data_IF_908282487194
#
_entry.id   IF_908282487194
#
_cell.length_a   1.000
_cell.length_b   1.000
_cell.length_c   1.000
_cell.angle_alpha   90.00
_cell.angle_beta   90.00
_cell.angle_gamma   90.00
#
_symmetry.space_group_name_H-M   'P 1'
#
loop_
_entity.id
_entity.type
_entity.pdbx_description
1 polymer ?
#
# COMPACT_ATOMS: atom_id res chain seq x y z
N UNK A 1 13.85 -14.03 -15.07
CA UNK A 1 12.07 -14.20 -14.91
C UNK A 1 11.62 -14.45 -16.32
N UNK A 2 10.44 -15.52 -16.16
CA UNK A 2 9.86 -16.11 -17.56
C UNK A 2 8.80 -15.25 -17.30
N UNK A 3 8.28 -15.70 -18.57
CA UNK A 3 6.73 -15.03 -19.19
C UNK A 3 7.43 -16.06 -20.55
N UNK A 4 6.67 -17.16 -19.78
CA UNK A 4 5.63 -18.50 -20.70
C UNK A 4 6.62 -19.59 -21.28
N UNK A 5 7.43 -19.09 -22.10
CA UNK A 5 8.44 -19.86 -23.12
C UNK A 5 9.76 -20.01 -22.94
N UNK A 6 10.35 -19.12 -22.26
CA UNK A 6 12.10 -18.25 -22.59
C UNK A 6 12.81 -18.91 -20.93
N UNK A 7 13.61 -20.21 -20.98
CA UNK A 7 14.99 -20.43 -20.03
C UNK A 7 15.71 -19.36 -20.47
N UNK A 8 15.71 -18.29 -19.66
CA UNK A 8 17.10 -16.79 -19.73
C UNK A 8 17.89 -17.67 -18.88
N UNK A 9 19.12 -18.66 -19.41
CA UNK A 9 19.96 -19.46 -18.82
C UNK A 9 21.03 -18.02 -18.45
N UNK A 10 21.51 -17.43 -17.34
CA UNK A 10 22.57 -16.82 -16.55
C UNK A 10 23.91 -16.94 -18.26
N UNK A 11 24.10 -15.88 -18.80
CA UNK A 11 24.98 -16.09 -19.57
C UNK A 11 26.78 -16.18 -18.72
N UNK A 12 27.42 -17.26 -19.80
CA UNK A 12 28.45 -18.16 -18.76
C UNK A 12 29.23 -16.89 -18.28
N UNK A 13 29.63 -16.77 -17.44
CA UNK A 13 30.79 -16.05 -16.73
C UNK A 13 31.92 -16.28 -17.59
N UNK A 14 32.94 -15.34 -17.35
CA UNK A 14 34.49 -15.55 -18.32
C UNK A 14 34.90 -16.79 -18.18
N UNK A 15 35.34 -17.62 -18.74
CA UNK A 15 35.91 -18.95 -18.67
C UNK A 15 36.90 -18.97 -17.20
N UNK A 16 37.66 -17.94 -17.08
CA UNK A 16 38.60 -18.25 -15.80
C UNK A 16 37.79 -17.74 -14.70
N UNK A 17 36.86 -16.85 -14.53
CA UNK A 17 36.20 -16.52 -13.10
C UNK A 17 35.13 -18.50 -13.30
N UNK A 18 34.77 -18.62 -14.12
CA UNK A 18 34.05 -19.94 -13.92
C UNK A 18 34.99 -21.28 -13.53
N UNK A 19 36.19 -21.21 -13.66
CA UNK A 19 37.05 -21.97 -13.55
C UNK A 19 37.24 -23.03 -12.58
N UNK A 20 37.05 -24.43 -12.90
CA UNK A 20 37.67 -25.28 -11.59
C UNK A 20 39.28 -25.31 -11.43
N UNK A 21 39.87 -24.51 -11.97
CA UNK A 21 41.49 -24.37 -11.26
C UNK A 21 41.23 -23.25 -10.16
N UNK A 22 41.67 -23.65 -8.94
CA UNK A 22 41.57 -22.26 -8.09
C UNK A 22 42.41 -20.87 -8.67
N UNK A 23 43.63 -21.63 -8.75
CA UNK A 23 44.74 -20.60 -9.53
C UNK A 23 43.94 -19.33 -10.12
N UNK A 24 43.56 -20.23 -11.62
CA UNK A 24 42.80 -19.36 -12.18
C UNK A 24 42.10 -18.26 -12.46
N UNK A 25 41.14 -18.71 -11.35
CA UNK A 25 39.88 -18.49 -10.60
C UNK A 25 40.67 -17.03 -9.48
N UNK A 26 41.67 -17.60 -9.12
CA UNK A 26 42.48 -16.23 -8.38
C UNK A 26 43.37 -15.09 -8.94
N UNK A 27 44.08 -15.82 -9.98
CA UNK A 27 44.23 -14.58 -11.16
C UNK A 27 43.38 -13.81 -11.57
N UNK A 28 42.35 -14.68 -12.00
CA UNK A 28 40.98 -13.87 -12.56
C UNK A 28 40.24 -12.57 -11.31
N UNK A 29 40.10 -12.96 -10.44
CA UNK A 29 39.79 -11.83 -9.61
C UNK A 29 40.97 -10.69 -8.94
N UNK A 30 42.23 -11.22 -9.39
CA UNK A 30 43.60 -10.58 -8.62
C UNK A 30 43.06 -9.34 -9.66
N UNK A 31 43.33 -9.93 -10.90
CA UNK A 31 43.25 -9.02 -12.00
C UNK A 31 42.31 -7.79 -12.47
N UNK A 32 41.08 -8.34 -11.72
CA UNK A 32 39.63 -7.43 -11.96
C UNK A 32 39.63 -6.52 -11.02
N UNK A 33 40.21 -7.05 -9.45
CA UNK A 33 40.72 -5.81 -8.56
C UNK A 33 42.05 -5.23 -8.68
N UNK A 34 42.29 -5.21 -9.51
CA UNK A 34 43.70 -4.25 -9.90
C UNK A 34 43.30 -3.13 -10.90
N UNK A 35 42.50 -3.87 -12.21
CA UNK A 35 42.15 -3.32 -13.30
C UNK A 35 40.54 -3.36 -13.30
N UNK A 36 39.96 -2.50 -12.50
CA UNK A 36 38.15 -3.06 -12.20
C UNK A 36 37.72 -1.82 -13.38
N UNK A 37 38.32 -1.35 -14.29
CA UNK A 37 37.07 -0.65 -15.69
C UNK A 37 36.62 -1.26 -16.78
N UNK A 38 37.38 -2.41 -16.83
CA UNK A 38 37.11 -3.58 -18.04
C UNK A 38 36.18 -3.90 -17.36
N UNK A 39 35.81 -4.52 -16.33
CA UNK A 39 34.85 -5.67 -15.64
C UNK A 39 33.35 -4.48 -15.55
N UNK A 40 33.88 -3.48 -14.90
CA UNK A 40 32.42 -2.22 -14.89
C UNK A 40 31.94 -1.84 -16.06
N UNK A 41 32.59 -1.32 -17.39
CA UNK A 41 31.96 -1.22 -18.85
C UNK A 41 31.63 -2.39 -19.12
N UNK A 42 31.74 -3.52 -18.64
CA UNK A 42 31.00 -4.39 -18.99
C UNK A 42 29.53 -5.46 -18.56
N UNK A 43 29.54 -4.79 -17.37
CA UNK A 43 28.48 -5.05 -16.24
C UNK A 43 27.87 -3.87 -16.25
N UNK A 44 28.33 -2.66 -16.08
CA UNK A 44 27.51 -1.38 -15.80
C UNK A 44 27.17 -0.50 -17.39
N UNK A 45 26.13 -0.71 -17.74
CA UNK A 45 25.89 0.46 -18.59
C UNK A 45 25.44 1.57 -17.96
N UNK A 46 25.70 2.59 -19.09
CA UNK A 46 24.83 4.14 -18.97
C UNK A 46 23.54 4.23 -18.35
N UNK A 47 22.62 3.33 -18.78
CA UNK A 47 20.95 3.21 -18.62
C UNK A 47 20.59 2.26 -16.58
N UNK A 48 21.80 1.92 -16.73
CA UNK A 48 22.38 1.16 -15.22
C UNK A 48 22.36 2.43 -13.91
N UNK A 49 23.24 3.35 -14.73
CA UNK A 49 23.71 4.25 -13.52
C UNK A 49 23.49 5.97 -13.62
N UNK A 50 23.06 6.25 -14.78
CA UNK A 50 22.89 7.63 -14.88
C UNK A 50 21.02 7.63 -14.59
N UNK A 51 21.42 8.85 -13.95
CA UNK A 51 20.11 9.50 -13.07
C UNK A 51 18.75 9.35 -13.94
N UNK A 52 19.27 10.04 -15.05
CA UNK A 52 17.77 10.32 -16.03
C UNK A 52 17.68 9.07 -17.32
N UNK A 53 18.18 7.41 -16.56
CA UNK A 53 18.14 6.49 -17.44
C UNK A 53 17.83 5.73 -16.34
N UNK A 54 18.15 5.86 -15.57
CA UNK A 54 18.10 4.28 -14.65
C UNK A 54 16.48 4.36 -13.80
N UNK A 55 15.35 5.26 -14.01
CA UNK A 55 14.41 4.42 -13.23
C UNK A 55 13.65 3.85 -15.42
N UNK A 56 14.13 4.30 -16.29
CA UNK A 56 13.29 3.49 -17.37
C UNK A 56 14.48 2.25 -17.41
N UNK A 57 15.32 1.37 -17.17
CA UNK A 57 15.50 0.57 -17.22
C UNK A 57 14.52 -0.15 -15.88
N UNK A 58 14.25 0.46 -15.16
CA UNK A 58 13.52 -0.53 -13.69
C UNK A 58 11.88 -0.56 -15.00
N UNK A 59 11.82 0.79 -15.39
CA UNK A 59 10.40 0.38 -16.17
C UNK A 59 9.93 -1.23 -17.20
N UNK A 60 11.26 -1.57 -17.67
CA UNK A 60 10.80 -2.50 -18.67
C UNK A 60 10.28 -3.88 -17.60
N UNK A 61 10.36 -3.50 -16.54
CA UNK A 61 9.38 -5.42 -15.65
C UNK A 61 8.37 -4.31 -14.56
N UNK A 62 9.00 -2.67 -14.20
CA UNK A 62 8.00 -1.97 -13.55
C UNK A 62 6.95 -1.22 -14.17
N UNK A 63 6.81 -1.56 -15.00
CA UNK A 63 5.48 -1.38 -15.71
C UNK A 63 4.84 -2.49 -16.39
N UNK A 64 3.78 -2.91 -16.05
CA UNK A 64 2.88 -4.32 -16.60
C UNK A 64 1.65 -4.11 -16.83
N UNK A 65 1.06 -5.00 -17.82
CA UNK A 65 -0.25 -5.10 -18.18
C UNK A 65 -0.59 -6.35 -18.65
N UNK A 66 -1.45 -6.78 -18.57
CA UNK A 66 -2.34 -8.33 -19.07
C UNK A 66 -3.20 -7.30 -20.34
N UNK A 67 -2.66 -8.17 -21.93
CA UNK A 67 -3.30 -8.04 -23.17
C UNK A 67 -4.05 -9.39 -23.15
N UNK A 68 -5.13 -9.05 -24.49
CA UNK A 68 -5.66 -9.55 -24.86
C UNK A 68 -5.78 -11.59 -24.81
N UNK A 69 -4.29 -11.58 -25.13
CA UNK A 69 -3.25 -13.02 -25.59
C UNK A 69 -3.03 -13.44 -24.45
N UNK A 70 -3.19 -13.21 -23.13
CA UNK A 70 -3.11 -13.66 -21.85
C UNK A 70 -4.49 -13.56 -21.21
N UNK A 71 -5.54 -13.07 -21.52
CA UNK A 71 -6.82 -13.03 -20.71
C UNK A 71 -8.21 -13.10 -21.34
N UNK A 72 -7.78 -13.19 -22.85
CA UNK A 72 -8.94 -13.56 -23.54
C UNK A 72 -10.14 -12.35 -23.43
N UNK A 73 -9.87 -11.17 -22.80
CA UNK A 73 -10.81 -9.67 -22.70
C UNK A 73 -10.68 -8.81 -23.27
N UNK A 74 -9.65 -8.10 -22.51
CA UNK A 74 -8.87 -6.62 -22.87
C UNK A 74 -8.06 -6.76 -22.57
N UNK A 75 -7.22 -5.23 -22.78
CA UNK A 75 -6.28 -4.87 -22.23
C UNK A 75 -6.45 -4.37 -20.89
N UNK A 76 -5.81 -4.71 -20.09
CA UNK A 76 -5.81 -5.25 -18.49
C UNK A 76 -4.78 -3.65 -18.22
N UNK A 77 -4.71 -2.94 -17.10
CA UNK A 77 -3.57 -2.08 -16.39
C UNK A 77 -3.10 -2.57 -15.34
N UNK A 78 -1.95 -3.27 -15.47
CA UNK A 78 -1.26 -3.67 -14.46
C UNK A 78 -0.94 -2.83 -13.59
N UNK A 79 0.27 -3.05 -12.81
CA UNK A 79 1.31 -2.18 -12.25
C UNK A 79 2.00 -1.36 -12.54
N UNK A 80 1.86 -0.33 -12.68
CA UNK A 80 2.49 0.72 -13.59
C UNK A 80 3.63 1.99 -12.26
N UNK A 81 4.85 1.15 -11.88
CA UNK A 81 5.82 1.94 -11.04
C UNK A 81 6.05 3.29 -11.78
N UNK A 82 6.72 3.38 -13.01
CA UNK A 82 6.98 4.26 -13.91
C UNK A 82 6.77 5.45 -13.88
N UNK A 83 5.44 5.19 -15.14
CA UNK A 83 4.68 6.65 -15.16
C UNK A 83 4.44 7.52 -13.72
N UNK A 84 4.04 6.32 -13.03
CA UNK A 84 3.27 7.14 -11.58
C UNK A 84 4.68 8.29 -10.75
N UNK A 85 6.05 7.47 -10.78
CA UNK A 85 6.99 8.25 -10.49
C UNK A 85 7.58 9.38 -11.20
N UNK A 86 7.41 9.01 -12.57
CA UNK A 86 7.59 10.30 -13.45
C UNK A 86 6.45 10.96 -13.18
N UNK A 87 5.07 11.41 -13.00
CA UNK A 87 4.44 12.36 -12.76
C UNK A 87 4.65 12.94 -11.31
N UNK A 88 5.19 11.91 -10.22
CA UNK A 88 5.22 12.27 -8.99
C UNK A 88 6.14 13.50 -9.08
N UNK A 89 6.11 14.04 -7.86
CA UNK A 89 6.94 15.59 -7.39
C UNK A 89 8.35 14.85 -6.62
N UNK A 90 8.76 13.69 -6.49
CA UNK A 90 9.81 12.89 -6.67
C UNK A 90 10.47 12.72 -7.64
N UNK A 91 9.88 12.63 -8.69
CA UNK A 91 11.08 12.38 -9.87
C UNK A 91 11.26 14.02 -10.34
N UNK A 92 11.03 14.90 -9.39
CA UNK A 92 11.15 16.56 -10.27
C UNK A 92 10.70 16.60 -11.68
N UNK A 93 9.87 15.71 -12.16
CA UNK A 93 8.94 16.10 -13.45
C UNK A 93 7.83 16.49 -13.33
N UNK A 94 6.84 16.32 -12.01
CA UNK A 94 5.51 15.97 -11.67
C UNK A 94 4.92 17.59 -11.77
N UNK A 95 3.94 18.21 -12.46
CA UNK A 95 3.88 19.63 -12.65
C UNK A 95 2.40 19.65 -12.03
N UNK A 96 1.66 18.20 -11.38
CA UNK A 96 0.52 18.36 -10.51
C UNK A 96 0.60 17.89 -8.99
N UNK A 97 1.85 17.43 -8.69
CA UNK A 97 2.18 17.24 -7.56
C UNK A 97 2.31 18.53 -6.15
N UNK A 98 1.90 17.90 -5.05
CA UNK A 98 1.51 18.73 -4.24
C UNK A 98 2.77 18.83 -3.25
N UNK A 99 3.54 17.76 -2.89
CA UNK A 99 4.68 17.99 -2.48
C UNK A 99 6.02 17.22 -3.21
N UNK A 100 6.94 18.26 -3.19
CA UNK A 100 8.18 18.07 -4.10
C UNK A 100 9.55 17.86 -2.78
N UNK A 101 10.19 16.74 -2.97
CA UNK A 101 11.61 16.58 -1.95
C UNK A 101 12.83 17.64 -2.00
N UNK A 102 13.54 18.31 -1.77
CA UNK A 102 14.52 19.44 -1.88
C UNK A 102 15.12 18.61 -2.81
N UNK A 103 15.58 17.33 -3.27
CA UNK A 103 16.37 16.89 -4.51
C UNK A 103 15.35 15.48 -4.83
N UNK A 104 15.06 15.89 -6.44
CA UNK A 104 14.70 14.48 -7.21
C UNK A 104 15.44 13.11 -6.62
N UNK A 105 14.46 12.07 -6.33
CA UNK A 105 14.99 10.85 -6.65
C UNK A 105 14.55 9.83 -7.02
N UNK A 106 15.37 8.61 -7.94
CA UNK A 106 15.39 7.77 -8.49
C UNK A 106 14.70 6.68 -8.36
N UNK A 107 14.44 5.38 -9.02
CA UNK A 107 14.01 4.09 -8.40
C UNK A 107 15.20 3.50 -7.02
N UNK A 108 16.33 4.14 -7.42
CA UNK A 108 17.66 3.60 -6.85
C UNK A 108 18.35 4.09 -5.76
N UNK A 109 17.59 5.36 -5.54
CA UNK A 109 17.69 5.78 -4.52
C UNK A 109 17.03 5.76 -3.41
N UNK A 110 15.90 4.49 -3.21
CA UNK A 110 15.35 4.16 -2.27
C UNK A 110 15.59 2.53 -2.24
N UNK A 111 15.20 2.44 -3.60
CA UNK A 111 15.18 0.61 -3.84
C UNK A 111 16.63 0.03 -3.46
N UNK A 112 18.13 0.99 -4.31
CA UNK A 112 19.17 0.64 -3.67
C UNK A 112 19.98 1.53 -2.59
N UNK A 113 19.35 1.44 -1.37
CA UNK A 113 19.92 2.47 -0.69
C UNK A 113 21.45 2.11 -0.22
N UNK A 114 22.59 3.07 -0.03
CA UNK A 114 23.59 3.14 0.43
C UNK A 114 23.95 1.97 1.65
N UNK A 115 24.47 1.12 1.57
CA UNK A 115 25.05 0.20 2.51
C UNK A 115 26.33 -0.18 3.17
N UNK A 116 26.92 0.38 4.02
CA UNK A 116 28.39 0.16 4.60
C UNK A 116 29.16 -1.25 4.19
N UNK A 117 30.27 -0.98 3.36
CA UNK A 117 30.30 -1.96 3.16
C UNK A 117 31.98 -2.12 2.93
N UNK A 118 32.65 -3.32 3.03
CA UNK A 118 34.21 -3.74 3.01
C UNK A 118 34.39 -3.96 1.71
N UNK A 119 33.64 -4.29 0.59
CA UNK A 119 33.32 -5.04 -0.68
C UNK A 119 34.86 -3.89 -1.79
N UNK A 120 35.60 -4.48 -2.32
CA UNK A 120 36.03 -3.62 -3.41
C UNK A 120 35.60 -2.86 -4.15
N UNK A 121 33.92 -2.90 -4.51
CA UNK A 121 33.38 -2.06 -5.62
C UNK A 121 33.03 -1.12 -4.73
N UNK A 122 33.11 -0.81 -2.98
CA UNK A 122 32.76 0.05 -1.92
C UNK A 122 33.20 1.60 -2.43
N UNK A 123 32.32 2.65 -2.84
CA UNK A 123 32.91 4.32 -2.73
C UNK A 123 32.63 4.89 -1.47
N UNK A 124 33.45 5.63 -1.14
CA UNK A 124 34.09 5.81 0.40
C UNK A 124 33.30 4.81 1.81
N UNK A 125 33.80 3.36 1.39
CA UNK A 125 32.63 2.42 2.56
C UNK A 125 31.50 2.11 2.07
N UNK A 126 31.00 2.70 1.02
CA UNK A 126 29.30 2.24 0.88
C UNK A 126 29.50 1.59 -0.46
N UNK A 127 28.33 0.74 -0.53
CA UNK A 127 28.16 -0.01 -2.05
C UNK A 127 26.01 0.05 -1.81
N UNK A 128 26.30 0.23 -3.62
CA UNK A 128 24.55 0.38 -3.42
C UNK A 128 23.74 -1.00 -3.20
N UNK A 129 23.00 -1.24 -2.18
CA UNK A 129 22.53 -2.65 -1.74
C UNK A 129 21.42 -2.91 -2.68
N UNK A 130 21.87 -4.21 -3.10
CA UNK A 130 21.29 -5.27 -4.25
C UNK A 130 19.98 -6.24 -3.29
N UNK A 131 20.17 -5.80 -1.96
CA UNK A 131 18.67 -6.45 -1.51
C UNK A 131 16.76 -6.07 -1.71
N UNK A 132 17.36 -4.68 -3.03
CA UNK A 132 15.91 -4.14 -3.26
C UNK A 132 14.64 -4.21 -2.10
N UNK A 133 14.88 -3.59 -1.21
CA UNK A 133 13.88 -3.08 -0.60
C UNK A 133 12.57 -3.11 -0.94
N UNK A 134 11.70 -3.60 -0.16
CA UNK A 134 10.64 -3.14 -0.94
C UNK A 134 9.25 -3.73 -0.08
N UNK A 135 8.69 -4.63 -0.79
CA UNK A 135 7.15 -4.72 0.46
C UNK A 135 6.84 -6.28 0.63
N UNK A 136 8.36 -7.28 0.24
CA UNK A 136 8.11 -8.31 0.38
C UNK A 136 8.57 -9.41 1.81
N UNK A 137 7.87 -9.48 2.68
CA UNK A 137 8.00 -9.95 3.78
C UNK A 137 7.95 -11.50 4.09
N UNK A 138 7.13 -11.95 3.13
CA UNK A 138 6.51 -13.27 2.56
C UNK A 138 7.82 -14.22 2.43
N UNK A 139 8.29 -13.71 1.12
CA UNK A 139 9.34 -14.71 1.01
C UNK A 139 10.52 -15.07 1.75
N UNK A 140 11.30 -14.03 2.59
CA UNK A 140 12.45 -14.04 3.20
C UNK A 140 12.00 -14.74 4.33
N UNK A 141 10.80 -14.83 5.27
CA UNK A 141 9.91 -15.66 6.08
C UNK A 141 10.09 -16.86 6.02
N UNK A 142 9.40 -17.12 4.92
CA UNK A 142 8.66 -18.59 4.83
C UNK A 142 10.44 -19.44 4.07
N UNK A 143 11.40 -18.39 3.75
CA UNK A 143 12.55 -19.38 3.40
C UNK A 143 13.64 -19.02 4.86
N UNK A 144 13.33 -18.46 5.94
CA UNK A 144 14.16 -18.42 6.81
C UNK A 144 15.59 -17.51 6.83
N UNK A 145 15.17 -16.27 5.94
CA UNK A 145 16.15 -15.31 5.49
C UNK A 145 15.43 -13.88 6.55
N UNK A 146 15.81 -14.11 8.06
CA UNK A 146 16.37 -13.19 8.70
C UNK A 146 16.71 -11.48 8.48
N UNK A 147 17.54 -11.66 8.22
CA UNK A 147 18.42 -10.71 7.82
C UNK A 147 17.27 -9.45 7.11
N UNK A 148 17.24 -10.42 5.81
CA UNK A 148 16.02 -9.78 4.58
C UNK A 148 15.04 -9.56 4.80
N UNK A 149 14.45 -10.07 5.70
CA UNK A 149 13.17 -9.91 6.47
C UNK A 149 13.06 -8.74 7.55
N UNK A 150 14.42 -8.91 8.06
CA UNK A 150 14.25 -7.40 8.94
C UNK A 150 14.84 -5.92 7.74
N UNK A 151 15.43 -6.23 6.90
CA UNK A 151 15.78 -4.96 5.65
C UNK A 151 14.53 -4.48 5.49
N UNK A 152 13.37 -5.49 4.87
CA UNK A 152 12.54 -5.02 4.31
C UNK A 152 11.46 -4.36 5.53
N UNK A 153 10.97 -5.08 6.32
CA UNK A 153 10.38 -4.30 7.75
C UNK A 153 11.22 -2.97 8.05
N UNK A 154 12.67 -3.03 8.66
CA UNK A 154 13.16 -1.51 8.21
C UNK A 154 12.65 -0.48 6.90
N UNK A 155 12.50 -1.30 6.10
CA UNK A 155 12.18 -0.45 5.07
C UNK A 155 10.53 0.32 5.04
N UNK A 156 9.61 -0.86 5.23
CA UNK A 156 8.22 -0.43 5.29
C UNK A 156 7.85 0.45 6.87
N UNK A 157 8.74 0.31 7.89
CA UNK A 157 8.87 1.21 8.84
C UNK A 157 9.44 2.69 8.61
N UNK A 158 9.98 3.27 7.16
CA UNK A 158 10.73 4.56 7.95
C UNK A 158 10.64 5.70 6.54
N UNK A 159 9.00 5.25 7.35
CA UNK A 159 8.10 6.79 6.99
C UNK A 159 7.94 6.69 6.03
N UNK A 160 7.48 5.37 5.42
CA UNK A 160 6.95 5.20 3.68
C UNK A 160 5.44 6.07 3.65
N UNK A 161 4.62 5.75 4.92
CA UNK A 161 3.64 6.42 5.39
C UNK A 161 3.19 6.58 6.53
N UNK A 162 2.77 7.88 7.04
CA UNK A 162 2.15 7.99 8.24
C UNK A 162 0.80 8.16 8.34
N UNK A 163 0.21 7.77 9.37
CA UNK A 163 -1.33 8.10 9.88
C UNK A 163 -1.68 8.99 11.17
N UNK A 164 -2.75 9.76 10.81
CA UNK A 164 -3.26 10.99 11.72
C UNK A 164 -4.37 10.40 12.57
N UNK A 165 -4.35 10.43 13.54
CA UNK A 165 -6.26 10.58 13.66
C UNK A 165 -6.72 11.97 14.43
N UNK A 166 -7.39 12.70 12.98
CA UNK A 166 -6.66 13.67 12.90
C UNK A 166 -8.23 14.83 13.51
N UNK A 167 -9.18 14.40 13.40
CA UNK A 167 -10.09 15.09 13.80
C UNK A 167 -11.44 14.16 14.28
N UNK A 168 -12.26 14.89 14.46
CA UNK A 168 -13.76 14.73 15.08
C UNK A 168 -15.02 15.44 14.15
N UNK A 169 -15.41 15.19 13.35
CA UNK A 169 -16.61 15.89 12.90
C UNK A 169 -18.04 15.47 13.82
N UNK A 170 -18.89 16.07 13.80
CA UNK A 170 -20.36 16.19 14.41
C UNK A 170 -21.37 16.45 12.73
N UNK A 171 -21.41 15.51 12.10
CA UNK A 171 -22.35 14.90 11.18
C UNK A 171 -23.26 13.92 11.37
N UNK A 172 -24.51 14.39 10.98
CA UNK A 172 -25.46 13.77 10.84
C UNK A 172 -25.37 12.60 10.87
N UNK A 173 -26.04 11.46 11.15
CA UNK A 173 -26.27 9.83 11.55
C UNK A 173 -26.25 9.25 9.55
N UNK A 174 -27.31 10.53 8.98
CA UNK A 174 -27.37 10.55 7.60
C UNK A 174 -27.25 11.55 7.07
N UNK A 175 -26.19 11.52 5.33
CA UNK A 175 -26.52 12.98 4.52
C UNK A 175 -27.92 12.66 4.14
N UNK A 176 -28.95 13.32 3.83
CA UNK A 176 -30.12 13.26 3.11
C UNK A 176 -29.21 12.93 1.75
N UNK A 177 -29.60 11.66 1.33
CA UNK A 177 -30.06 11.63 -0.27
C UNK A 177 -29.98 12.52 -1.10
N UNK A 178 -28.54 13.07 -1.16
CA UNK A 178 -28.68 14.07 -2.43
C UNK A 178 -29.41 13.73 -3.90
N UNK A 179 -30.49 13.50 -4.27
CA UNK A 179 -31.22 13.17 -5.78
C UNK A 179 -30.30 14.32 -6.47
N UNK A 180 -29.29 14.20 -6.88
CA UNK A 180 -28.50 14.99 -8.24
C UNK A 180 -28.06 13.77 -8.98
N UNK A 181 -28.61 13.79 -10.01
CA UNK A 181 -28.43 13.10 -11.32
C UNK A 181 -27.21 13.51 -11.69
N UNK A 182 -25.87 11.96 -11.27
CA UNK A 182 -24.72 12.52 -11.43
C UNK A 182 -24.89 13.30 -13.33
N UNK A 183 -24.18 14.26 -13.70
CA UNK A 183 -23.97 14.46 -14.75
C UNK A 183 -23.09 13.74 -15.27
N UNK A 184 -23.45 13.43 -16.47
CA UNK A 184 -22.91 12.60 -17.48
C UNK A 184 -21.35 12.31 -17.17
N UNK A 185 -20.69 11.61 -16.12
CA UNK A 185 -19.18 11.75 -16.19
C UNK A 185 -18.55 11.24 -17.15
N UNK A 186 -17.27 11.64 -17.85
CA UNK A 186 -16.58 11.34 -18.68
C UNK A 186 -16.55 10.02 -18.71
N UNK A 187 -16.49 9.14 -19.92
CA UNK A 187 -16.41 7.33 -19.59
C UNK A 187 -15.01 7.31 -18.82
N UNK A 188 -15.15 7.40 -17.73
CA UNK A 188 -13.88 6.49 -17.38
C UNK A 188 -13.35 5.01 -17.54
N UNK A 189 -12.48 4.63 -18.30
CA UNK A 189 -11.89 3.00 -17.80
C UNK A 189 -11.97 2.59 -16.46
N UNK A 190 -12.69 1.05 -16.68
CA UNK A 190 -12.60 0.24 -15.41
C UNK A 190 -11.24 0.03 -15.69
N UNK A 191 -10.08 0.59 -14.46
CA UNK A 191 -8.87 -0.13 -14.70
C UNK A 191 -8.81 -0.61 -13.34
N UNK A 192 -8.17 -1.79 -13.06
CA UNK A 192 -7.35 -2.91 -12.51
C UNK A 192 -6.10 -2.14 -11.53
N UNK A 193 -5.73 -0.88 -12.15
CA UNK A 193 -4.97 -0.36 -10.96
C UNK A 193 -5.02 1.12 -10.90
N UNK A 194 -4.66 2.23 -10.12
CA UNK A 194 -4.89 3.30 -9.97
C UNK A 194 -4.04 3.88 -11.23
N UNK A 195 -5.28 5.67 -11.60
CA UNK A 195 -4.92 6.71 -12.06
C UNK A 195 -4.24 7.69 -11.47
N UNK A 196 -3.48 8.37 -12.07
CA UNK A 196 -3.35 9.22 -11.57
C UNK A 196 -3.41 10.64 -11.99
N UNK A 197 -2.38 11.17 -12.33
CA UNK A 197 -2.30 12.69 -12.79
C UNK A 197 -2.30 12.89 -14.58
N UNK A 198 -2.67 11.18 -15.05
CA UNK A 198 -2.74 10.97 -16.71
C UNK A 198 -4.73 11.15 -17.05
N UNK A 199 -5.10 11.03 -15.61
CA UNK A 199 -6.96 11.84 -15.31
C UNK A 199 -6.73 13.01 -15.04
N UNK A 200 -7.98 13.52 -15.99
CA UNK A 200 -8.10 14.77 -15.38
C UNK A 200 -8.75 15.25 -14.22
N UNK A 201 -9.44 13.95 -13.62
CA UNK A 201 -9.93 14.32 -12.49
C UNK A 201 -8.84 13.31 -10.80
N UNK A 202 -7.87 12.94 -11.34
CA UNK A 202 -6.58 12.46 -10.34
C UNK A 202 -7.09 11.19 -9.93
N UNK A 203 -7.99 10.42 -10.55
CA UNK A 203 -8.44 8.94 -10.00
C UNK A 203 -9.66 9.41 -9.26
N UNK A 204 -10.69 10.79 -9.24
CA UNK A 204 -11.22 10.60 -8.51
C UNK A 204 -12.75 10.77 -8.60
N UNK A 205 -13.74 10.25 -7.61
CA UNK A 205 -14.72 10.03 -7.94
C UNK A 205 -15.47 11.18 -7.96
N UNK A 206 -16.98 11.02 -8.68
CA UNK A 206 -18.38 12.42 -8.54
C UNK A 206 -18.31 12.67 -7.22
N UNK A 207 -18.09 14.67 -7.56
CA UNK A 207 -18.51 15.33 -6.57
C UNK A 207 -20.12 14.69 -5.38
N UNK A 208 -19.35 14.82 -3.88
CA UNK A 208 -20.54 15.09 -3.07
C UNK A 208 -21.43 15.95 -2.99
N UNK A 209 -22.30 16.74 -3.21
CA UNK A 209 -22.74 17.82 -2.84
C UNK A 209 -23.22 18.00 -1.31
N UNK A 210 -22.85 18.70 -0.28
CA UNK A 210 -23.32 18.78 1.05
C UNK A 210 -22.35 19.92 1.58
N UNK A 211 -23.12 20.76 2.90
CA UNK A 211 -21.88 21.18 3.39
C UNK A 211 -21.01 20.89 3.70
N UNK A 212 -19.96 21.87 3.94
CA UNK A 212 -18.78 21.38 4.23
C UNK A 212 -18.79 20.67 5.90
N UNK A 213 -17.99 19.62 6.72
CA UNK A 213 -18.36 19.18 7.81
C UNK A 213 -17.69 20.11 8.42
N UNK A 214 -18.12 20.68 9.98
CA UNK A 214 -17.53 21.35 10.48
C UNK A 214 -16.56 20.12 11.70
N UNK A 215 -14.85 20.45 11.50
CA UNK A 215 -13.70 19.37 12.08
C UNK A 215 -13.32 20.46 12.81
N UNK A 216 -13.13 19.30 14.73
CA UNK A 216 -12.22 20.11 15.55
C UNK A 216 -11.03 19.33 15.69
N UNK A 217 -9.99 19.83 14.91
CA UNK A 217 -8.74 18.83 14.85
C UNK A 217 -7.62 20.42 14.63
N UNK A 218 -6.20 20.06 14.93
CA UNK A 218 -5.74 18.22 15.43
C UNK A 218 -6.35 17.96 17.19
N UNK A 219 -6.26 16.57 16.77
CA UNK A 219 -6.87 16.29 18.38
C UNK A 219 -5.68 15.95 19.19
N UNK A 220 -4.24 15.95 19.40
CA UNK A 220 -3.16 16.13 19.90
C UNK A 220 -2.70 17.34 20.76
N UNK A 221 -3.23 18.31 20.33
CA UNK A 221 -3.24 19.76 20.09
C UNK A 221 -4.03 20.70 20.68
N UNK A 222 -5.92 19.76 20.23
CA UNK A 222 -6.82 20.77 21.17
C UNK A 222 -7.73 19.89 21.98
N UNK A 223 -7.58 19.82 23.11
CA UNK A 223 -8.84 18.99 23.79
C UNK A 223 -10.17 18.94 23.57
N UNK A 224 -9.93 17.67 22.80
CA UNK A 224 -11.43 17.36 21.79
C UNK A 224 -12.26 17.35 23.05
N UNK A 225 -13.79 17.53 23.33
CA UNK A 225 -14.51 17.27 24.09
C UNK A 225 -15.76 16.33 22.97
N UNK A 226 -16.36 15.01 23.77
CA UNK A 226 -17.61 14.58 23.24
C UNK A 226 -18.72 13.67 24.04
N UNK A 227 -19.64 13.98 24.21
CA UNK A 227 -20.94 13.74 25.26
C UNK A 227 -21.07 11.97 24.98
N UNK A 228 -21.59 12.29 26.20
CA UNK A 228 -22.45 10.80 26.54
C UNK A 228 -23.44 11.00 25.82
N UNK A 229 -23.87 9.82 24.97
CA UNK A 229 -25.02 9.82 23.80
C UNK A 229 -24.55 10.10 22.43
N UNK A 230 -23.80 11.25 22.34
CA UNK A 230 -23.53 11.25 20.94
C UNK A 230 -22.56 10.65 20.10
N UNK A 231 -23.28 11.04 18.99
CA UNK A 231 -22.29 9.81 17.48
C UNK A 231 -21.67 11.20 17.07
N UNK A 232 -20.08 10.48 16.96
CA UNK A 232 -19.29 11.70 15.97
C UNK A 232 -18.49 10.77 15.01
N UNK A 233 -18.22 11.79 14.02
CA UNK A 233 -17.22 11.20 12.39
C UNK A 233 -15.90 11.35 13.41
N UNK A 234 -14.99 9.99 13.48
CA UNK A 234 -13.78 10.13 13.38
C UNK A 234 -12.81 10.53 11.86
N UNK A 235 -11.81 11.37 12.20
CA UNK A 235 -11.35 11.56 10.64
C UNK A 235 -9.61 11.25 10.55
N UNK A 236 -9.59 10.23 9.68
CA UNK A 236 -8.23 9.61 9.72
C UNK A 236 -7.54 9.78 8.94
N UNK A 237 -6.35 10.44 8.97
CA UNK A 237 -6.11 10.71 7.67
C UNK A 237 -4.03 10.02 7.24
N UNK A 238 -4.05 9.42 6.08
CA UNK A 238 -2.95 8.19 5.72
C UNK A 238 -2.22 9.23 4.54
N UNK A 239 -0.99 9.64 5.17
CA UNK A 239 -0.63 10.37 3.95
C UNK A 239 0.87 9.74 3.73
N UNK A 240 1.15 10.03 2.19
CA UNK A 240 2.53 9.24 1.58
C UNK A 240 3.50 10.02 1.67
N UNK A 241 4.63 9.52 2.46
CA UNK A 241 5.62 10.82 2.35
C UNK A 241 6.88 10.24 1.42
N UNK A 242 7.21 8.94 2.21
CA UNK A 242 8.60 8.78 0.86
C UNK A 242 8.33 7.61 0.21
N UNK A 243 7.56 7.92 -0.94
CA UNK A 243 6.57 7.11 -1.88
C UNK A 243 6.54 8.10 -3.00
N UNK A 244 7.66 7.69 -4.02
CA UNK A 244 7.50 7.75 -5.74
C UNK A 244 6.33 7.37 -6.30
N UNK A 245 5.73 6.51 -6.46
CA UNK A 245 4.42 5.92 -7.20
C UNK A 245 3.17 5.42 -6.08
N UNK A 246 1.91 5.05 -6.59
CA UNK A 246 1.20 4.84 -5.55
C UNK A 246 1.43 4.02 -4.90
N UNK A 247 0.53 4.38 -3.69
CA UNK A 247 0.80 3.57 -2.21
C UNK A 247 -0.67 2.75 -1.99
N UNK A 248 -0.40 1.09 -1.67
CA UNK A 248 0.77 -0.03 -2.18
C UNK A 248 1.09 0.35 -3.26
N UNK A 249 2.66 -0.18 -4.00
CA UNK A 249 2.73 -0.18 -5.02
C UNK A 249 3.01 -1.78 -5.72
N UNK A 250 3.14 -1.90 -6.52
CA UNK A 250 3.06 -3.53 -7.75
C UNK A 250 1.64 -4.01 -7.68
N UNK A 251 1.95 -5.59 -6.85
CA UNK A 251 0.69 -6.40 -7.10
C UNK A 251 -0.31 -6.06 -6.27
N UNK A 252 -1.02 -5.08 -5.91
CA UNK A 252 -2.38 -4.33 -4.78
C UNK A 252 -2.94 -5.40 -5.10
N UNK A 253 -3.68 -6.64 -6.05
CA UNK A 253 -4.69 -7.50 -5.81
C UNK A 253 -4.53 -8.67 -4.97
N UNK A 254 -3.00 -8.85 -4.43
CA UNK A 254 -2.36 -9.91 -3.87
C UNK A 254 -1.90 -10.07 -2.43
N UNK A 255 -2.12 -8.31 -1.37
CA UNK A 255 -1.77 -8.07 -0.29
C UNK A 255 -2.67 -7.81 0.64
N UNK A 256 -2.92 -8.35 1.90
CA UNK A 256 -3.27 -7.23 2.95
C UNK A 256 -2.89 -5.60 3.34
N UNK A 257 -3.18 -4.85 2.95
CA UNK A 257 -2.94 -3.35 3.46
C UNK A 257 -4.03 -2.96 3.84
N UNK A 258 -4.05 -2.67 5.16
CA UNK A 258 -5.52 -1.93 6.00
C UNK A 258 -5.55 -0.92 6.58
N UNK A 259 -6.17 0.06 7.47
CA UNK A 259 -5.69 1.26 8.41
C UNK A 259 -6.88 0.12 9.65
N UNK A 260 -6.06 0.07 10.48
CA UNK A 260 -7.07 -1.06 11.78
C UNK A 260 -7.24 0.26 12.96
N UNK A 261 -8.16 0.59 13.39
CA UNK A 261 -8.75 1.71 14.09
C UNK A 261 -9.25 1.02 15.34
N UNK A 262 -9.10 1.24 16.71
CA UNK A 262 -9.92 0.95 17.99
C UNK A 262 -9.92 2.25 18.92
N UNK A 263 -11.21 2.40 19.57
CA UNK A 263 -11.62 3.13 20.26
C UNK A 263 -11.55 2.05 21.49
N UNK A 264 -10.83 3.07 23.08
CA UNK A 264 -11.10 2.23 23.97
C UNK A 264 -11.76 3.53 25.25
N UNK A 265 -12.50 3.06 25.57
CA UNK A 265 -12.74 4.12 27.23
C UNK A 265 -11.61 3.79 28.12
N UNK A 266 -11.44 4.79 29.41
CA UNK A 266 -10.72 4.63 30.31
C UNK A 266 -11.30 3.05 31.45
N UNK A 267 -12.35 2.74 30.83
CA UNK A 267 -12.84 1.12 31.77
C UNK A 267 -12.71 0.16 31.40
N UNK A 268 -11.72 0.09 29.81
CA UNK A 268 -10.66 -1.02 29.03
C UNK A 268 -12.04 -1.65 27.99
N UNK A 269 -13.15 -1.05 28.11
CA UNK A 269 -14.36 -1.36 27.34
C UNK A 269 -14.05 -0.44 25.62
N UNK A 270 -13.69 -1.86 24.16
CA UNK A 270 -13.58 -0.97 22.89
C UNK A 270 -15.06 -1.18 22.89
N UNK A 271 -14.90 0.06 22.25
CA UNK A 271 -16.08 1.15 21.70
C UNK A 271 -16.86 0.87 20.28
N UNK A 272 -15.17 0.73 19.24
CA UNK A 272 -14.99 0.45 18.21
C UNK A 272 -13.98 -0.33 17.76
N UNK A 273 -13.89 -0.93 16.82
CA UNK A 273 -12.98 -1.48 16.81
C UNK A 273 -12.81 -2.19 14.64
N UNK A 274 -12.54 -1.66 13.99
CA UNK A 274 -12.39 -1.53 12.67
C UNK A 274 -11.04 -2.17 12.28
N UNK A 275 -11.32 -3.37 11.02
CA UNK A 275 -10.10 -3.96 10.95
C UNK A 275 -9.03 -4.95 12.20
N UNK A 276 -9.66 -5.22 12.81
CA UNK A 276 -9.35 -6.41 13.51
C UNK A 276 -8.62 -7.42 12.63
N UNK A 277 -7.69 -7.99 12.78
CA UNK A 277 -7.19 -9.65 11.76
C UNK A 277 -8.04 -10.71 13.28
N UNK A 278 -8.24 -11.89 12.77
CA UNK A 278 -8.60 -12.86 14.08
C UNK A 278 -7.43 -13.44 14.03
N UNK A 279 -7.79 -14.72 15.08
CA UNK A 279 -6.65 -15.23 15.82
C UNK A 279 -5.45 -14.41 15.87
N UNK A 280 -5.51 -13.75 16.74
CA UNK A 280 -4.38 -12.76 17.58
C UNK A 280 -3.79 -11.80 16.64
N UNK A 281 -3.75 -11.56 15.06
CA UNK A 281 -3.47 -10.86 14.00
C UNK A 281 -2.94 -11.38 12.95
N UNK A 282 -3.16 -13.49 13.41
CA UNK A 282 -2.56 -14.03 11.92
C UNK A 282 -3.80 -14.48 10.91
N UNK A 283 -5.04 -14.16 11.27
CA UNK A 283 -6.14 -14.59 10.43
C UNK A 283 -6.75 -13.74 9.52
N UNK A 284 -7.84 -13.93 8.37
CA UNK A 284 -8.75 -12.85 8.04
C UNK A 284 -8.49 -11.46 8.80
N UNK A 285 -8.75 -10.41 7.92
CA UNK A 285 -9.08 -8.94 8.42
C UNK A 285 -10.51 -8.61 8.54
N UNK A 286 -10.54 -8.62 9.18
CA UNK A 286 -12.54 -7.19 9.10
C UNK A 286 -12.85 -7.17 7.56
N UNK A 287 -14.18 -7.60 6.85
CA UNK A 287 -14.16 -7.58 5.57
C UNK A 287 -14.54 -6.59 5.48
N UNK A 288 -15.28 -5.11 6.40
CA UNK A 288 -15.30 -3.88 6.71
C UNK A 288 -14.56 -3.24 6.84
N UNK A 289 -12.59 -3.69 7.12
CA UNK A 289 -11.97 -3.27 6.94
C UNK A 289 -11.51 -1.75 6.04
N UNK A 290 -11.25 -0.85 6.60
CA UNK A 290 -10.41 0.14 5.23
C UNK A 290 -9.08 -0.12 4.56
N UNK A 291 -9.07 -0.97 3.68
CA UNK A 291 -8.13 -1.95 2.45
C UNK A 291 -7.47 -0.87 1.34
N UNK A 292 -6.39 -0.62 1.28
CA UNK A 292 -5.71 -0.64 0.17
C UNK A 292 -5.73 -1.55 -0.70
N UNK A 293 -6.25 -1.66 -2.09
CA UNK A 293 -5.64 -2.48 -2.36
C UNK A 293 -6.95 -2.60 -3.76
N UNK A 294 -6.51 -3.12 -4.35
CA UNK A 294 -7.49 -3.70 -6.12
C UNK A 294 -8.38 -4.71 -5.64
N UNK A 295 -9.43 -4.79 -5.94
CA UNK A 295 -10.25 -5.69 -5.31
C UNK A 295 -11.23 -6.35 -6.72
N UNK A 296 -10.54 -7.01 -7.47
CA UNK A 296 -10.60 -7.63 -9.00
C UNK A 296 -11.83 -8.80 -8.85
N UNK A 297 -12.66 -8.98 -9.86
CA UNK A 297 -13.65 -9.84 -9.60
C UNK A 297 -13.71 -10.63 -11.54
N UNK A 298 -14.07 -11.71 -11.21
CA UNK A 298 -14.06 -12.81 -12.31
C UNK A 298 -15.43 -12.41 -12.93
N UNK A 299 -15.49 -13.28 -14.25
CA UNK A 299 -16.74 -13.28 -15.07
C UNK A 299 -18.25 -13.65 -14.46
N UNK A 300 -18.09 -14.44 -12.88
CA UNK A 300 -18.99 -14.61 -11.85
C UNK A 300 -18.81 -13.45 -11.10
N UNK A 301 -18.54 -12.89 -10.78
CA UNK A 301 -18.17 -11.51 -9.74
C UNK A 301 -17.65 -12.59 -8.12
N UNK A 302 -16.84 -13.65 -8.76
CA UNK A 302 -15.57 -14.18 -7.45
C UNK A 302 -14.58 -13.24 -7.14
N UNK A 303 -14.15 -12.85 -6.20
CA UNK A 303 -12.82 -12.30 -5.74
C UNK A 303 -11.85 -13.00 -6.53
N UNK A 304 -10.46 -12.38 -7.47
CA UNK A 304 -9.82 -12.75 -7.57
C UNK A 304 -8.56 -13.23 -6.40
N UNK A 305 -8.45 -13.96 -5.92
CA UNK A 305 -7.84 -14.34 -4.76
C UNK A 305 -6.53 -15.41 -4.73
N UNK A 306 -6.37 -15.94 -5.83
CA UNK A 306 -5.58 -16.99 -6.66
C UNK A 306 -4.40 -16.66 -6.97
N UNK A 307 -4.24 -15.53 -7.16
CA UNK A 307 -3.41 -14.58 -7.98
C UNK A 307 -3.85 -15.23 -9.73
N UNK A 308 -4.85 -15.18 -10.19
CA UNK A 308 -5.40 -15.50 -11.60
C UNK A 308 -6.13 -13.66 -11.89
N UNK A 309 -5.04 -13.31 -11.85
CA UNK A 309 -5.45 -12.17 -12.63
C UNK A 309 -5.75 -12.56 -14.03
N UNK A 310 -5.48 -12.94 -14.48
CA UNK A 310 -6.16 -13.39 -15.82
C UNK A 310 -7.33 -13.87 -16.34
N UNK A 311 -7.91 -13.91 -15.13
CA UNK A 311 -9.73 -14.16 -15.08
C UNK A 311 -10.10 -12.99 -14.64
N UNK A 312 -9.71 -11.48 -14.80
CA UNK A 312 -10.02 -10.23 -14.04
C UNK A 312 -11.15 -10.31 -15.16
N UNK A 313 -12.71 -9.75 -14.78
CA UNK A 313 -13.22 -8.82 -15.72
C UNK A 313 -14.25 -7.76 -15.62
N UNK A 314 -14.00 -7.91 -14.22
CA UNK A 314 -14.66 -6.30 -13.47
C UNK A 314 -13.55 -6.34 -12.41
N UNK A 315 -14.00 -4.97 -11.57
CA UNK A 315 -13.52 -4.59 -10.94
C UNK A 315 -14.32 -3.27 -9.55
N UNK A 316 -14.31 -4.28 -8.43
CA UNK A 316 -15.21 -3.69 -7.14
C UNK A 316 -14.76 -2.09 -6.79
N UNK A 317 -13.32 -1.84 -6.45
CA UNK A 317 -12.67 -0.70 -6.17
C UNK A 317 -11.01 -0.97 -6.49
N UNK A 318 -10.83 0.09 -6.99
CA UNK A 318 -9.39 0.24 -6.55
C UNK A 318 -9.12 1.74 -5.53
N UNK A 319 -8.08 1.01 -4.50
CA UNK A 319 -8.32 2.58 -3.03
C UNK A 319 -6.45 2.06 -3.30
N UNK A 320 -5.58 3.44 -3.65
CA UNK A 320 -4.48 3.73 -3.47
C UNK A 320 -4.34 5.33 -3.43
N UNK A 321 -3.03 5.46 -2.73
CA UNK A 321 -2.57 7.03 -2.34
C UNK A 321 -1.80 7.31 -3.44
N UNK A 322 -1.73 8.67 -4.37
CA UNK A 322 -0.92 9.02 -4.63
C UNK A 322 0.26 8.81 -4.48
N UNK A 323 1.72 9.39 -4.50
CA UNK A 323 2.84 9.88 -4.13
C UNK A 323 2.67 11.10 -3.84
N UNK A 324 3.24 11.79 -2.89
CA UNK A 324 3.27 12.91 -1.92
C UNK A 324 1.83 13.04 -1.76
N UNK A 325 0.56 12.32 -1.29
CA UNK A 325 -0.55 12.75 -1.23
C UNK A 325 -1.05 11.92 -0.38
N UNK A 326 -2.68 11.71 0.02
CA UNK A 326 -3.48 11.73 1.51
C UNK A 326 -4.52 10.92 1.16
N UNK A 327 -5.04 10.16 1.95
CA UNK A 327 -6.61 9.17 1.69
C UNK A 327 -7.23 10.14 3.24
N UNK A 328 -8.50 10.32 3.19
CA UNK A 328 -9.02 10.60 4.77
C UNK A 328 -10.60 9.52 5.04
N UNK A 329 -10.24 8.69 6.00
CA UNK A 329 -10.93 7.88 6.69
C UNK A 329 -12.03 7.94 7.14
N UNK A 330 -13.38 7.43 7.15
CA UNK A 330 -14.19 8.38 8.29
C UNK A 330 -15.10 7.24 9.14
N UNK A 331 -14.54 7.50 10.44
CA UNK A 331 -15.25 6.05 11.08
C UNK A 331 -16.37 6.68 11.76
N UNK A 332 -17.41 6.41 12.06
CA UNK A 332 -18.58 6.50 13.18
C UNK A 332 -17.87 5.89 14.53
N UNK A 333 -18.18 6.94 15.51
CA UNK A 333 -18.06 6.46 16.67
C UNK A 333 -19.24 6.64 17.48
N UNK A 334 -19.96 5.93 17.88
CA UNK A 334 -20.82 6.19 18.95
C UNK A 334 -20.36 6.20 20.48
N UNK A 335 -20.77 7.08 21.29
CA UNK A 335 -20.29 7.53 22.34
C UNK A 335 -21.31 6.65 23.42
N UNK A 336 -21.56 5.54 24.04
CA UNK A 336 -22.25 5.34 25.03
C UNK A 336 -22.97 5.95 26.21
N UNK A 337 -23.61 5.95 26.56
CA UNK A 337 -24.76 6.67 27.92
C UNK A 337 -23.87 6.31 28.92
N UNK A 338 -23.06 5.09 29.11
CA UNK A 338 -22.43 4.89 30.61
C UNK A 338 -20.84 4.92 30.41
N UNK A 339 -20.18 5.70 29.61
CA UNK A 339 -18.72 5.66 28.80
C UNK A 339 -18.17 6.20 30.30
N UNK A 340 -16.67 5.87 30.38
CA UNK A 340 -15.91 6.10 30.93
C UNK A 340 -15.24 8.03 30.80
N UNK A 341 -14.77 8.36 31.52
CA UNK A 341 -14.28 9.85 30.99
C UNK A 341 -13.30 9.78 30.28
N UNK A 342 -12.75 9.46 29.73
CA UNK A 342 -11.81 9.07 28.23
C UNK A 342 -11.96 8.16 27.50
N UNK A 343 -11.93 8.77 26.41
CA UNK A 343 -11.95 7.52 25.10
C UNK A 343 -10.53 7.68 24.55
N UNK A 344 -9.43 6.75 24.24
CA UNK A 344 -8.12 6.45 23.65
C UNK A 344 -8.27 6.09 22.50
N UNK A 345 -8.38 6.59 21.38
CA UNK A 345 -8.78 6.19 19.77
C UNK A 345 -6.50 5.93 19.43
N UNK A 346 -6.65 4.59 18.69
CA UNK A 346 -5.64 3.82 18.02
C UNK A 346 -5.60 3.24 16.74
N UNK A 347 -4.86 4.72 15.61
CA UNK A 347 -4.97 4.18 14.14
C UNK A 347 -3.60 3.44 13.89
N UNK A 348 -3.60 2.21 12.95
CA UNK A 348 -2.30 1.86 12.53
C UNK A 348 -2.43 1.50 11.02
N UNK A 349 -1.47 1.94 10.55
CA UNK A 349 -1.18 1.24 9.04
C UNK A 349 -0.40 -0.04 8.91
N UNK A 350 -1.64 -1.32 8.59
CA UNK A 350 -0.78 -2.77 8.99
C UNK A 350 -0.51 -3.04 7.19
N UNK A 351 0.13 -3.63 6.99
CA UNK A 351 0.94 -4.12 5.81
C UNK A 351 1.31 -6.17 6.24
N UNK A 352 0.67 -6.26 5.45
CA UNK A 352 1.03 -8.37 5.32
C UNK A 352 1.14 -8.39 3.74
N UNK A 353 2.18 -9.02 3.75
CA UNK A 353 2.45 -9.42 2.15
C UNK A 353 1.82 -9.91 1.20
N UNK A 354 1.22 -11.09 1.64
CA UNK A 354 0.08 -11.88 0.99
C UNK A 354 -1.63 -11.83 1.78
N UNK A 355 -2.39 -11.80 0.91
CA UNK A 355 -3.48 -11.40 1.48
C UNK A 355 -3.86 -12.94 2.17
N UNK A 356 -4.57 -13.21 3.19
CA UNK A 356 -4.57 -14.15 3.97
C UNK A 356 -4.79 -15.31 3.37
N UNK A 357 -6.21 -15.36 2.91
CA UNK A 357 -6.72 -16.46 1.74
C UNK A 357 -5.79 -17.12 0.99
N UNK A 358 -5.09 -16.15 0.55
CA UNK A 358 -4.27 -16.92 -0.90
C UNK A 358 -2.89 -17.33 -0.38
N UNK A 359 -2.44 -17.13 1.13
CA UNK A 359 -1.64 -17.60 1.82
C UNK A 359 -2.23 -19.12 1.81
N UNK A 360 -2.93 -19.34 2.43
CA UNK A 360 -3.97 -20.50 2.78
C UNK A 360 -3.96 -21.45 1.53
N UNK A 361 -4.55 -20.98 0.05
CA UNK A 361 -4.54 -21.68 -0.69
C UNK A 361 -2.73 -22.08 -1.59
N UNK A 362 -2.04 -21.28 -1.59
CA UNK A 362 -0.79 -21.27 -1.86
C UNK A 362 0.15 -22.65 -1.51
N UNK A 363 -0.51 -22.69 -0.37
CA UNK A 363 0.55 -23.51 0.72
C UNK A 363 -0.51 -24.98 0.79
N UNK A 364 -1.78 -24.93 0.88
CA UNK A 364 -2.68 -25.92 1.45
C UNK A 364 -3.99 -26.46 0.55
N UNK A 365 -4.15 -25.41 -0.63
CA UNK A 365 -5.30 -25.26 -1.35
C UNK A 365 -5.48 -26.76 -1.87
N UNK A 366 -6.13 -27.29 -1.92
CA UNK A 366 -6.95 -28.59 -2.28
C UNK A 366 -8.18 -28.28 -2.66
N UNK A 367 -9.05 -28.52 -4.00
CA UNK A 367 -10.83 -28.28 -4.18
C UNK A 367 -11.25 -29.25 -3.78
N UNK A 368 -12.44 -28.81 -3.24
CA UNK A 368 -13.49 -29.81 -2.02
C UNK A 368 -13.86 -30.78 -3.13
N UNK A 369 -13.81 -31.75 -3.05
CA UNK A 369 -14.18 -33.08 -4.45
C UNK A 369 -15.61 -33.32 -3.91
N UNK A 370 -16.46 -32.79 -4.03
CA UNK A 370 -17.80 -33.15 -4.22
C UNK A 370 -18.12 -34.09 -5.39
N UNK A 371 -19.20 -35.56 -5.20
CA UNK A 371 -19.00 -36.11 -6.38
C UNK A 371 -20.21 -36.10 -7.68
N UNK A 372 -20.72 -34.62 -7.31
CA UNK A 372 -21.56 -34.21 -8.19
C UNK A 372 -20.70 -32.78 -8.59
N UNK A 373 -19.86 -32.45 -8.67
CA UNK A 373 -19.36 -31.00 -9.31
C UNK A 373 -18.99 -30.82 -10.20
N UNK A 374 -19.24 -30.72 -11.30
CA UNK A 374 -19.03 -30.24 -12.48
C UNK A 374 -17.81 -28.87 -12.40
N UNK A 375 -16.49 -29.02 -12.04
CA UNK A 375 -15.54 -28.46 -12.01
C UNK A 375 -15.73 -26.89 -12.96
N UNK A 376 -16.38 -26.15 -12.48
CA UNK A 376 -16.64 -24.84 -13.11
C UNK A 376 -15.76 -23.63 -13.14
N UNK A 377 -14.63 -24.40 -13.96
CA UNK A 377 -13.49 -23.36 -13.71
C UNK A 377 -13.19 -23.43 -15.33
N UNK A 378 -13.14 -21.87 -15.81
CA UNK A 378 -12.72 -21.86 -16.88
C UNK A 378 -12.07 -20.81 -17.22
N UNK A 379 -11.69 -19.78 -18.70
CA UNK A 379 -10.48 -19.02 -18.75
C UNK A 379 -11.09 -17.32 -17.93
N UNK A 380 -12.24 -17.85 -17.58
CA UNK A 380 -13.10 -16.49 -17.33
C UNK A 380 -13.17 -16.36 -16.15
N UNK A 381 -12.91 -17.93 -15.39
CA UNK A 381 -14.38 -17.66 -13.31
C UNK A 381 -13.52 -18.94 -13.28
N UNK A 382 -13.50 -18.82 -11.69
CA UNK A 382 -13.43 -20.25 -11.19
C UNK A 382 -14.41 -20.26 -9.66
N UNK A 383 -15.44 -20.59 -9.57
CA UNK A 383 -16.17 -21.16 -8.72
C UNK A 383 -16.23 -22.81 -8.05
N UNK A 384 -15.11 -23.13 -8.06
CA UNK A 384 -14.54 -24.30 -7.44
C UNK A 384 -14.40 -23.95 -6.08
N UNK A 385 -14.88 -24.68 -4.93
CA UNK A 385 -14.90 -24.57 -3.53
C UNK A 385 -13.16 -25.13 -3.29
N UNK A 386 -12.80 -24.56 -2.24
CA UNK A 386 -11.02 -24.96 -1.61
C UNK A 386 -11.31 -25.24 -0.53
N UNK A 387 -10.37 -26.59 -0.22
CA UNK A 387 -10.49 -26.68 1.56
C UNK A 387 -8.43 -25.97 1.48
N UNK A 388 -8.00 -26.21 2.88
CA UNK A 388 -6.50 -26.01 3.27
C UNK A 388 -6.26 -26.87 3.96
N UNK A 389 -6.06 -28.36 3.28
CA UNK A 389 -5.75 -29.26 4.19
C UNK A 389 -5.04 -30.12 2.75
N UNK A 390 -4.55 -29.64 1.79
CA UNK A 390 -3.51 -30.53 1.42
C UNK A 390 -2.42 -30.41 1.81
N UNK A 391 -1.60 -31.87 1.24
CA UNK A 391 -0.14 -32.10 1.89
C UNK A 391 0.81 -30.60 1.50
N UNK A 392 1.75 -30.34 2.36
CA UNK A 392 2.65 -29.29 2.67
C UNK A 392 3.67 -29.46 2.21
N UNK A 393 4.03 -30.81 2.28
CA UNK A 393 5.93 -31.33 2.55
C UNK A 393 6.40 -30.70 1.39
N UNK A 394 5.93 -31.27 -0.16
CA UNK A 394 6.58 -30.62 -1.14
C UNK A 394 6.41 -28.76 -1.56
N UNK A 395 5.92 -27.92 -0.60
CA UNK A 395 5.66 -26.67 -0.94
C UNK A 395 7.58 -26.20 -1.50
N UNK A 396 7.00 -24.82 -2.04
CA UNK A 396 8.89 -24.17 -2.37
C UNK A 396 9.31 -23.49 -1.15
N UNK A 397 8.60 -23.26 0.12
CA UNK A 397 9.72 -22.45 1.20
C UNK A 397 10.31 -23.54 2.09
N UNK A 398 10.80 -23.16 3.28
CA UNK A 398 11.89 -23.86 4.29
C UNK A 398 10.66 -24.62 5.04
N UNK A 399 9.23 -23.60 5.34
CA UNK A 399 8.42 -23.85 6.11
C UNK A 399 6.63 -25.09 5.40
N UNK A 400 7.42 -26.05 5.94
CA UNK A 400 6.47 -27.25 5.57
C UNK A 400 4.80 -27.40 6.10
N UNK A 401 4.27 -26.12 5.96
CA UNK A 401 3.08 -25.75 6.46
C UNK A 401 2.02 -24.27 6.33
N UNK A 402 1.42 -24.04 6.31
CA UNK A 402 0.33 -22.70 6.07
C UNK A 402 1.20 -22.09 7.03
N UNK A 403 1.88 -20.94 6.55
CA UNK A 403 2.32 -20.11 7.34
C UNK A 403 1.64 -18.53 7.98
N UNK A 404 2.13 -18.05 9.10
CA UNK A 404 2.00 -17.23 9.64
C UNK A 404 2.64 -15.64 9.02
N UNK A 405 1.96 -15.45 7.80
CA UNK A 405 2.90 -14.13 7.27
C UNK A 405 2.97 -13.13 8.07
N UNK A 406 4.15 -12.36 8.33
CA UNK A 406 4.16 -11.72 9.38
C UNK A 406 3.90 -10.10 8.92
N UNK A 407 2.88 -9.58 9.86
CA UNK A 407 2.12 -8.35 9.33
C UNK A 407 3.33 -7.25 9.95
N UNK A 408 3.42 -6.48 9.20
CA UNK A 408 4.54 -5.09 9.29
C UNK A 408 3.50 -3.59 9.94
N UNK A 409 3.49 -3.33 11.02
CA UNK A 409 2.68 -2.08 11.52
C UNK A 409 3.91 -0.88 10.60
N UNK A 410 3.17 -0.48 9.56
CA UNK A 410 4.03 0.75 9.10
C UNK A 410 4.16 1.98 9.67
N UNK A 411 3.21 2.42 10.26
CA UNK A 411 2.58 3.82 10.71
C UNK A 411 1.79 3.56 11.59
N UNK A 412 1.80 4.18 13.32
CA UNK A 412 0.32 4.60 14.00
C UNK A 412 0.34 5.86 14.43
N UNK A 413 -0.41 5.74 14.85
CA UNK A 413 -0.98 7.43 15.55
C UNK A 413 -1.99 7.13 16.49
N UNK A 414 -1.90 7.66 17.97
CA UNK A 414 -2.67 8.00 19.16
C UNK A 414 -3.53 9.38 19.39
N UNK A 415 -5.31 9.27 19.86
CA UNK A 415 -5.36 10.39 20.33
C UNK A 415 -5.92 9.93 20.98
N UNK A 416 -6.83 11.01 22.41
CA UNK A 416 -7.66 10.97 22.86
C UNK A 416 -8.88 12.20 23.41
N UNK A 417 -10.17 11.32 23.36
CA UNK A 417 -11.16 12.49 23.64
C UNK A 417 -11.38 12.01 25.07
N UNK A 418 -11.69 13.75 25.55
CA UNK A 418 -12.62 13.60 26.93
C UNK A 418 -14.05 13.57 26.64
N UNK A 419 -14.66 12.71 27.48
CA UNK A 419 -15.98 12.30 27.98
C UNK A 419 -17.26 13.00 28.90
N UNK A 420 -17.87 13.83 28.63
CA UNK A 420 -18.21 14.48 29.07
C UNK A 420 -20.10 14.26 29.34
N UNK A 421 -20.87 14.77 30.40
CA UNK A 421 -22.14 14.26 30.65
C UNK A 421 -22.95 15.09 29.24
N UNK A 422 -24.23 14.46 29.21
CA UNK A 422 -24.68 14.48 27.75
C UNK A 422 -25.56 15.97 27.75
N UNK A 423 -25.85 16.91 28.81
CA UNK A 423 -26.27 18.22 28.69
C UNK A 423 -24.90 18.95 28.83
N UNK A 424 -23.86 19.01 29.21
CA UNK A 424 -22.91 19.45 29.06
C UNK A 424 -22.61 20.69 27.70
N UNK A 425 -22.58 21.61 27.65
CA UNK A 425 -21.94 22.65 26.79
C UNK A 425 -20.45 22.17 26.09
N UNK A 426 -20.83 21.79 24.37
CA UNK A 426 -18.94 21.18 24.32
C UNK A 426 -18.67 23.14 23.24
N UNK A 427 -17.60 23.44 23.96
CA UNK A 427 -17.05 24.85 23.44
C UNK A 427 -17.52 24.67 21.83
N UNK A 428 -17.47 25.71 21.09
CA UNK A 428 -17.33 25.92 19.70
C UNK A 428 -15.86 24.93 19.05
N UNK A 429 -15.75 24.81 18.13
CA UNK A 429 -14.84 23.95 18.03
C UNK A 429 -13.46 24.91 17.54
N UNK A 430 -12.62 24.76 18.15
CA UNK A 430 -11.48 25.57 17.96
C UNK A 430 -10.11 24.61 16.61
N UNK A 431 -10.16 25.68 15.83
CA UNK A 431 -9.00 24.96 15.37
C UNK A 431 -7.51 25.94 15.89
N UNK A 432 -6.87 24.62 16.08
CA UNK A 432 -5.27 25.22 16.13
C UNK A 432 -4.37 26.02 15.37
N UNK A 433 -4.61 26.90 15.20
CA UNK A 433 -4.13 27.63 13.72
C UNK A 433 -2.86 27.78 14.41
N UNK A 434 -1.75 27.01 14.13
CA UNK A 434 -0.09 27.11 14.11
C UNK A 434 0.41 26.62 13.01
N UNK A 435 1.55 27.21 12.67
CA UNK A 435 2.30 26.74 11.61
C UNK A 435 2.71 25.34 11.22
N UNK A 436 2.91 24.63 12.36
CA UNK A 436 3.16 23.54 12.97
C UNK A 436 2.11 22.25 12.27
N UNK A 437 0.99 23.04 12.34
CA UNK A 437 -0.30 22.31 11.56
C UNK A 437 -0.59 22.04 10.38
N UNK A 438 -0.21 22.81 9.80
CA UNK A 438 -0.80 23.23 8.00
C UNK A 438 -0.54 22.49 7.27
N UNK A 439 0.78 21.19 7.16
CA UNK A 439 0.79 20.17 6.62
C UNK A 439 0.01 19.00 6.94
N UNK A 440 -0.85 18.83 8.48
CA UNK A 440 -1.98 17.91 8.57
C UNK A 440 -3.39 18.72 7.85
N UNK A 441 -3.34 19.83 8.07
CA UNK A 441 -4.68 20.55 7.61
C UNK A 441 -4.49 20.10 5.89
N UNK A 442 -3.50 20.26 4.93
CA UNK A 442 -3.29 20.27 3.59
C UNK A 442 -3.40 18.65 3.36
N UNK A 443 -3.03 17.77 4.36
CA UNK A 443 -3.54 16.52 3.99
C UNK A 443 -4.56 16.22 4.29
N UNK A 444 -5.26 16.65 5.39
CA UNK A 444 -6.56 16.20 5.38
C UNK A 444 -7.51 16.58 4.01
N UNK A 445 -7.15 17.81 3.78
CA UNK A 445 -7.85 18.57 2.60
C UNK A 445 -7.49 17.78 1.59
N UNK A 446 -6.07 17.67 0.85
CA UNK A 446 -5.91 16.51 -0.23
C UNK A 446 -6.59 15.45 -0.51
N UNK A 447 -7.03 14.35 0.89
CA UNK A 447 -7.57 13.30 0.57
C UNK A 447 -9.21 13.74 0.47
N UNK A 448 -9.70 14.92 1.12
CA UNK A 448 -11.14 15.19 0.69
C UNK A 448 -11.33 15.37 -0.79
N UNK A 449 -10.52 16.48 -1.30
CA UNK A 449 -10.01 16.69 -2.84
C UNK A 449 -9.98 15.43 -3.86
N UNK A 450 -9.05 14.17 -3.27
CA UNK A 450 -8.78 13.14 -4.29
C UNK A 450 -10.84 12.44 -3.75
N UNK A 451 -11.51 12.22 -2.70
CA UNK A 451 -12.51 11.94 -2.62
C UNK A 451 -13.34 12.15 -3.29
N UNK A 452 -13.22 13.68 -4.11
CA UNK A 452 -14.67 14.20 -4.12
C UNK A 452 -15.22 15.45 -3.67
N UNK A 453 -14.90 15.61 -1.98
CA UNK A 453 -15.27 16.89 -1.07
C UNK A 453 -15.09 17.93 -1.80
N UNK A 454 -14.87 19.01 -2.72
CA UNK A 454 -14.40 19.94 -2.82
C UNK A 454 -14.33 20.80 -2.29
N UNK A 455 -16.06 21.33 -1.05
CA UNK A 455 -15.91 22.10 -0.20
C UNK A 455 -15.29 22.22 0.95
N UNK A 456 -15.61 20.25 1.74
CA UNK A 456 -14.71 19.76 2.96
C UNK A 456 -13.06 20.49 2.29
N UNK A 457 -12.53 19.83 0.79
CA UNK A 457 -11.13 20.28 0.95
C UNK A 457 -11.21 21.95 0.28
N UNK A 458 -11.70 22.57 0.29
CA UNK A 458 -11.69 24.24 -0.34
C UNK A 458 -11.52 24.48 1.75
N UNK A 459 -12.33 24.40 2.18
CA UNK A 459 -12.38 25.02 3.82
C UNK A 459 -10.80 24.33 4.47
N UNK A 460 -10.55 23.38 4.27
CA UNK A 460 -9.48 22.63 4.89
C UNK A 460 -8.50 23.28 4.40
N UNK A 461 -8.38 23.78 3.05
CA UNK A 461 -6.89 24.50 2.40
C UNK A 461 -6.94 25.92 2.84
N UNK A 462 -8.16 26.53 3.17
CA UNK A 462 -8.94 27.69 3.65
C UNK A 462 -7.66 27.98 5.19
N UNK A 463 -8.04 27.23 5.86
CA UNK A 463 -7.64 26.67 7.66
C UNK A 463 -6.13 27.23 7.63
N UNK A 464 -5.12 27.29 6.29
CA UNK A 464 -4.18 27.54 6.84
C UNK A 464 -3.37 28.22 5.94
#
# INVERSE_FOLDING_TARGET
>A
MGQGDFVVEYPPLHDLAASANPVMRWAHDLVTNLAPEPHRRTFMKPFHQERDQSAEFCSTCHKVHLDVPVNGYRWIRGFNEYDNWQASGVSGQGARSFYYPDTPKTCSDCHMPLEASDDPSADDGFVRSHRFPGANTALPYVNGDPEQLEAVQRFLRAGQVSVDVFGIARVAARPARVAGRARAAEPTLSSTFAVGEESAQFGGRAAAAGPPAEVTAPLDLTPVIVRRGESVRVEVVVRTRNVGHFFPGGTVDAYDVWVELEAVDDQGRVLLHSGAAADEGSGPVDPGAHFYRSLQLDGHGNPINKRNAWMTRSVAYVRLIPPGAADTIHYRLQIPDDAGEKITLRAKVNYRKFAWWYTQWAFAGERAISADADVNVTEAYDDGEWTFTADTTDVSGEIKAIPDIPTTVMAESTASLTVVDADTPVPEARRALDVSTRDRWNDYGIGLLLQGDLRGAETAFRTV
#
